data_IF_245841734386
#
_entry.id   IF_245841734386
#
_cell.length_a   1.000
_cell.length_b   1.000
_cell.length_c   1.000
_cell.angle_alpha   90.00
_cell.angle_beta   90.00
_cell.angle_gamma   90.00
#
_symmetry.space_group_name_H-M   'P 1'
#
loop_
_entity.id
_entity.type
_entity.pdbx_description
1 polymer ?
#
# COMPACT_ATOMS: atom_id res chain seq x y z
N UNK A 1 0.96 -3.57 29.69
CA UNK A 1 0.85 -4.96 29.92
C UNK A 1 1.89 -6.03 28.50
N UNK A 2 2.38 -6.88 29.76
CA UNK A 2 3.74 -7.88 28.54
C UNK A 2 2.26 -8.04 27.94
N UNK A 3 3.01 -8.28 26.41
CA UNK A 3 2.42 -9.05 25.40
C UNK A 3 2.62 -10.63 25.35
N UNK A 4 1.57 -11.13 25.88
CA UNK A 4 1.19 -12.83 26.16
C UNK A 4 2.26 -13.46 25.23
N UNK A 5 2.90 -13.08 23.95
CA UNK A 5 3.47 -14.35 23.32
C UNK A 5 4.98 -13.78 22.69
N UNK A 6 5.94 -14.92 22.00
CA UNK A 6 7.11 -13.90 21.58
C UNK A 6 7.12 -13.20 20.65
N UNK A 7 8.59 -12.93 20.38
CA UNK A 7 8.05 -11.44 18.99
C UNK A 7 8.03 -12.37 17.84
N UNK A 8 7.31 -11.25 17.40
CA UNK A 8 6.67 -11.43 15.92
C UNK A 8 8.05 -11.66 14.66
N UNK A 9 7.36 -12.75 14.10
CA UNK A 9 8.65 -13.16 12.44
C UNK A 9 8.37 -12.23 11.65
N UNK A 10 6.97 -11.72 11.10
CA UNK A 10 7.21 -11.32 10.04
C UNK A 10 6.03 -10.12 10.50
N UNK A 11 6.77 -9.10 10.02
CA UNK A 11 6.67 -7.45 10.55
C UNK A 11 5.92 -7.00 9.09
N UNK A 12 4.31 -6.55 9.05
CA UNK A 12 3.95 -5.98 8.09
C UNK A 12 4.22 -4.22 8.26
N UNK A 13 4.42 -3.40 7.39
CA UNK A 13 4.33 -1.87 7.57
C UNK A 13 3.74 -1.00 6.75
N UNK A 14 2.68 -0.16 6.68
CA UNK A 14 1.84 0.43 5.49
C UNK A 14 3.40 1.73 5.87
N UNK A 15 3.26 2.53 4.55
CA UNK A 15 4.35 3.52 4.85
C UNK A 15 3.72 4.98 4.74
N UNK A 16 2.31 5.30 4.58
CA UNK A 16 2.17 6.77 4.23
C UNK A 16 1.05 7.05 5.17
N UNK A 17 1.51 7.74 5.97
CA UNK A 17 0.84 7.54 7.57
C UNK A 17 0.89 6.84 8.42
N UNK A 18 1.63 5.82 8.14
CA UNK A 18 2.32 4.65 8.90
C UNK A 18 4.04 4.99 9.11
N UNK A 19 4.87 4.59 8.48
CA UNK A 19 6.41 4.42 8.63
C UNK A 19 7.19 6.35 8.67
N UNK A 20 5.50 7.35 7.71
CA UNK A 20 6.16 8.42 7.70
C UNK A 20 4.59 9.31 6.91
N UNK A 21 4.72 10.95 7.35
CA UNK A 21 4.15 11.48 6.93
C UNK A 21 4.10 11.54 5.59
N UNK A 22 2.88 11.72 4.75
CA UNK A 22 3.49 11.67 3.24
C UNK A 22 4.02 13.34 2.50
N UNK A 23 5.10 13.05 2.11
CA UNK A 23 5.81 14.05 1.77
C UNK A 23 7.45 14.08 2.57
N UNK A 24 7.49 13.59 3.79
CA UNK A 24 8.44 13.55 4.91
C UNK A 24 9.43 12.45 5.17
N UNK A 25 10.42 12.47 5.29
CA UNK A 25 11.46 11.20 5.25
C UNK A 25 10.67 10.21 6.45
N UNK A 26 11.40 9.45 6.26
CA UNK A 26 11.44 8.29 7.24
C UNK A 26 12.14 8.59 8.95
N UNK A 27 11.86 8.88 9.86
CA UNK A 27 12.46 9.71 11.47
C UNK A 27 13.41 8.29 11.42
N UNK A 28 14.31 9.25 12.18
CA UNK A 28 15.54 8.32 12.53
C UNK A 28 15.32 7.13 13.88
N UNK A 29 13.94 7.69 14.58
CA UNK A 29 13.83 6.63 15.51
C UNK A 29 13.13 5.34 15.31
N UNK A 30 11.81 5.73 14.07
CA UNK A 30 11.12 5.03 13.17
C UNK A 30 12.64 3.96 12.28
N UNK A 31 13.64 4.32 11.56
CA UNK A 31 14.43 3.81 11.44
C UNK A 31 15.14 2.73 11.72
N UNK A 32 15.71 3.01 13.04
CA UNK A 32 16.45 2.02 14.20
C UNK A 32 15.63 0.87 14.57
N UNK A 33 14.00 1.53 15.15
CA UNK A 33 13.06 0.20 15.14
C UNK A 33 13.09 -0.89 14.36
N UNK A 34 13.01 -0.20 13.04
CA UNK A 34 12.90 -0.95 12.11
C UNK A 34 14.14 -1.88 11.92
N UNK A 35 15.86 -1.36 12.30
CA UNK A 35 16.95 -2.04 11.93
C UNK A 35 16.75 -2.72 13.34
N UNK A 36 16.51 -2.47 14.06
CA UNK A 36 16.40 -3.69 15.83
C UNK A 36 15.49 -5.14 15.27
N UNK A 37 14.14 -4.64 14.86
CA UNK A 37 13.40 -5.79 14.45
C UNK A 37 14.29 -6.50 13.44
N UNK A 38 15.15 -6.16 12.62
CA UNK A 38 15.78 -6.85 11.66
C UNK A 38 16.90 -7.93 11.83
N UNK A 39 17.60 -7.20 12.93
CA UNK A 39 19.00 -7.38 13.63
C UNK A 39 18.51 -8.78 14.47
N UNK A 40 17.09 -8.69 15.04
CA UNK A 40 16.84 -9.61 16.14
C UNK A 40 16.40 -10.50 15.21
N UNK A 41 16.41 -10.67 13.50
CA UNK A 41 16.13 -11.61 12.71
C UNK A 41 14.65 -11.99 12.25
N UNK A 42 13.51 -10.76 12.76
CA UNK A 42 12.33 -10.43 12.33
C UNK A 42 12.21 -10.20 10.49
N UNK A 43 11.23 -10.50 9.80
CA UNK A 43 11.03 -10.71 8.39
C UNK A 43 10.21 -9.06 8.31
N UNK A 44 11.16 -7.83 8.67
CA UNK A 44 10.13 -6.56 7.97
C UNK A 44 9.71 -6.21 6.87
N UNK A 45 8.35 -5.94 6.60
CA UNK A 45 8.16 -5.98 4.91
C UNK A 45 7.10 -4.72 4.87
N UNK A 46 7.45 -4.10 3.87
CA UNK A 46 6.97 -2.63 3.62
C UNK A 46 6.56 -3.32 2.57
N UNK A 47 4.30 -2.74 3.03
CA UNK A 47 3.63 -3.39 2.50
C UNK A 47 2.63 -1.73 1.83
N UNK A 48 2.73 -1.61 0.81
CA UNK A 48 2.60 -0.19 0.47
C UNK A 48 1.34 0.41 -0.79
N UNK A 49 0.06 1.06 -1.19
CA UNK A 49 0.07 1.30 -2.03
C UNK A 49 0.60 1.88 -3.28
N UNK A 50 1.90 2.43 -2.91
CA UNK A 50 3.37 2.92 -3.67
C UNK A 50 3.58 2.05 -4.94
N UNK A 51 3.69 2.57 -5.91
CA UNK A 51 4.53 1.83 -6.85
C UNK A 51 5.90 1.37 -6.41
N UNK A 52 6.36 0.22 -7.19
CA UNK A 52 8.08 -0.29 -7.16
C UNK A 52 9.19 1.03 -7.07
N UNK A 53 8.99 1.72 -7.55
CA UNK A 53 9.57 2.87 -8.15
C UNK A 53 9.64 3.91 -6.53
N UNK A 54 8.41 3.89 -6.35
CA UNK A 54 8.16 4.94 -5.17
C UNK A 54 8.38 4.26 -4.07
N UNK A 55 8.73 3.01 -3.69
CA UNK A 55 8.91 2.19 -2.34
C UNK A 55 10.57 2.21 -2.27
N UNK A 56 11.25 2.35 -3.56
CA UNK A 56 12.75 2.36 -3.19
C UNK A 56 13.52 3.01 -2.27
N UNK A 57 13.11 4.45 -2.19
CA UNK A 57 13.68 5.51 -1.43
C UNK A 57 13.40 4.88 0.23
N UNK A 58 12.03 4.57 -0.04
CA UNK A 58 11.62 4.10 1.36
C UNK A 58 12.45 2.58 2.24
N UNK A 59 12.72 1.91 1.30
CA UNK A 59 13.41 0.67 1.75
C UNK A 59 14.94 1.44 2.20
N UNK A 60 15.26 2.51 1.32
CA UNK A 60 16.98 2.73 1.68
C UNK A 60 16.64 3.60 2.76
N UNK A 61 15.84 4.27 3.45
CA UNK A 61 15.70 5.33 4.24
C UNK A 61 15.30 4.25 5.45
N UNK A 62 14.96 3.21 5.42
CA UNK A 62 15.30 2.46 6.96
C UNK A 62 16.09 1.52 6.56
N UNK A 63 17.29 1.64 5.94
CA UNK A 63 18.03 0.48 5.83
C UNK A 63 17.97 -1.01 4.99
N UNK A 64 16.71 -1.05 4.71
CA UNK A 64 16.51 -3.05 4.69
C UNK A 64 17.04 -2.88 2.98
N UNK A 65 18.09 -3.85 2.92
CA UNK A 65 18.58 -4.31 1.82
C UNK A 65 18.80 -5.73 1.44
N UNK A 66 18.12 -6.57 1.78
CA UNK A 66 17.49 -7.77 1.18
C UNK A 66 15.68 -7.98 1.45
N UNK A 67 15.34 -9.25 1.68
CA UNK A 67 14.29 -9.84 1.90
C UNK A 67 13.38 -9.33 0.93
N UNK A 68 11.75 -9.02 1.68
CA UNK A 68 11.00 -8.78 0.63
C UNK A 68 9.99 -7.41 0.90
N UNK A 69 9.31 -6.71 -0.05
CA UNK A 69 8.42 -5.51 -0.26
C UNK A 69 7.24 -6.01 -0.73
N UNK A 70 6.07 -5.56 -0.62
CA UNK A 70 4.84 -5.72 -1.21
C UNK A 70 4.41 -4.27 -2.01
N UNK A 71 4.31 -4.12 -3.36
CA UNK A 71 4.14 -2.44 -3.58
C UNK A 71 2.70 -2.63 -4.05
N UNK A 72 2.19 -1.60 -4.16
CA UNK A 72 0.67 -1.16 -5.40
C UNK A 72 -0.45 -2.25 -4.63
N UNK A 73 -0.47 -2.09 -3.39
CA UNK A 73 -1.99 -2.83 -2.60
C UNK A 73 -1.36 -4.21 -2.85
N UNK A 74 0.01 -4.53 -2.77
CA UNK A 74 0.38 -6.19 -2.68
C UNK A 74 0.32 -6.97 -4.39
N UNK A 75 0.13 -5.95 -5.24
CA UNK A 75 0.13 -6.38 -6.86
C UNK A 75 1.65 -6.57 -7.15
N UNK A 76 2.69 -6.24 -6.61
CA UNK A 76 3.68 -6.06 -7.25
C UNK A 76 4.60 -6.31 -5.74
N UNK A 77 5.26 -7.73 -6.00
CA UNK A 77 6.33 -8.16 -5.03
C UNK A 77 7.37 -8.05 -5.60
N UNK A 78 8.40 -7.72 -4.83
CA UNK A 78 9.80 -7.25 -4.78
C UNK A 78 10.66 -8.14 -3.77
N UNK A 79 11.77 -8.52 -4.70
CA UNK A 79 12.79 -8.61 -4.35
C UNK A 79 14.14 -7.48 -3.96
N UNK A 80 14.19 -7.38 -2.49
CA UNK A 80 14.35 -5.52 -2.27
C UNK A 80 15.99 -6.08 -2.51
N UNK A 81 16.66 -7.00 -2.91
CA UNK A 81 18.31 -6.90 -2.77
C UNK A 81 18.89 -7.04 -4.22
N UNK A 82 18.09 -7.64 -5.25
CA UNK A 82 17.64 -7.59 -6.37
C UNK A 82 16.87 -6.27 -6.92
N UNK A 83 16.15 -5.72 -6.34
CA UNK A 83 15.18 -4.44 -6.75
C UNK A 83 14.31 -5.01 -8.07
N UNK A 84 14.03 -5.96 -8.25
CA UNK A 84 13.10 -6.47 -9.25
C UNK A 84 11.90 -7.55 -8.70
N UNK A 85 10.84 -7.30 -9.84
CA UNK A 85 9.64 -7.80 -9.20
C UNK A 85 9.95 -9.62 -8.93
N UNK A 86 9.09 -9.94 -8.54
CA UNK A 86 9.46 -11.35 -8.22
C UNK A 86 8.40 -11.97 -8.64
N UNK A 87 6.33 -11.52 -8.44
CA UNK A 87 5.66 -11.42 -8.71
C UNK A 87 4.49 -10.45 -9.20
N UNK A 88 4.12 -10.32 -10.37
CA UNK A 88 2.93 -9.44 -10.33
C UNK A 88 1.37 -9.55 -10.75
N UNK A 89 0.77 -9.13 -9.97
CA UNK A 89 -0.88 -9.47 -10.43
C UNK A 89 -1.41 -8.34 -11.17
N UNK A 90 -1.44 -8.73 -12.62
CA UNK A 90 -1.77 -7.94 -13.31
C UNK A 90 -3.13 -8.08 -13.63
N UNK A 91 -4.23 -7.22 -14.01
CA UNK A 91 -5.74 -7.32 -15.08
C UNK A 91 -5.53 -6.39 -15.94
N UNK A 92 -6.82 -6.49 -16.54
CA UNK A 92 -7.27 -6.02 -17.57
C UNK A 92 -8.00 -4.25 -17.69
N UNK A 93 -7.29 -3.43 -18.12
CA UNK A 93 -8.05 -2.29 -16.85
C UNK A 93 -8.70 -1.55 -17.78
N UNK A 94 -9.13 -2.10 -19.26
CA UNK A 94 -10.22 -1.58 -20.66
C UNK A 94 -11.58 -1.45 -19.61
N UNK A 95 -12.21 -2.68 -19.31
CA UNK A 95 -13.30 -2.45 -18.55
C UNK A 95 -13.75 -1.26 -17.87
N UNK A 96 -12.91 -1.28 -16.50
CA UNK A 96 -12.75 -0.94 -15.13
C UNK A 96 -13.07 0.87 -16.00
N UNK A 97 -11.58 0.89 -16.96
CA UNK A 97 -11.16 2.50 -17.36
C UNK A 97 -12.52 3.13 -18.42
N UNK A 98 -13.70 1.98 -19.20
CA UNK A 98 -14.30 1.78 -19.94
C UNK A 98 -15.59 2.47 -18.76
N UNK A 99 -16.23 2.16 -17.82
CA UNK A 99 -16.83 1.86 -16.96
C UNK A 99 -16.91 3.71 -16.12
N UNK A 100 -15.54 3.76 -15.70
CA UNK A 100 -15.54 4.84 -14.81
C UNK A 100 -15.37 5.98 -15.37
N UNK A 101 -15.26 6.26 -16.50
CA UNK A 101 -15.01 7.18 -17.74
C UNK A 101 -16.57 7.43 -18.23
N UNK A 102 -17.63 7.14 -18.08
CA UNK A 102 -18.91 6.99 -18.38
C UNK A 102 -19.30 7.67 -16.93
N UNK A 103 -19.28 7.10 -16.03
CA UNK A 103 -19.48 8.10 -14.86
C UNK A 103 -18.40 8.85 -14.37
N UNK A 104 -17.53 9.21 -14.69
CA UNK A 104 -16.50 10.54 -14.61
C UNK A 104 -15.83 10.79 -15.89
N UNK A 105 -16.55 11.63 -16.42
CA UNK A 105 -15.55 12.18 -17.54
C UNK A 105 -14.39 12.75 -17.71
N UNK A 106 -14.47 13.39 -16.20
CA UNK A 106 -12.98 14.28 -16.91
C UNK A 106 -11.90 13.78 -15.48
N UNK A 107 -12.13 12.20 -15.21
CA UNK A 107 -11.31 11.47 -14.69
C UNK A 107 -10.34 11.45 -14.75
N UNK A 108 -9.23 11.50 -13.98
CA UNK A 108 -7.85 11.15 -14.44
C UNK A 108 -7.26 9.66 -14.23
N UNK A 109 -6.68 8.69 -15.18
CA UNK A 109 -6.26 7.51 -14.76
C UNK A 109 -4.71 7.75 -15.32
N UNK A 110 -4.23 6.53 -14.26
CA UNK A 110 -2.63 6.27 -14.33
C UNK A 110 -2.52 4.87 -14.07
N UNK A 111 -2.15 3.99 -15.08
CA UNK A 111 -1.22 3.09 -14.62
C UNK A 111 0.50 2.91 -14.28
N UNK A 112 0.72 1.65 -13.39
CA UNK A 112 2.26 1.53 -13.55
C UNK A 112 2.93 0.73 -14.48
N UNK A 113 3.93 0.97 -15.17
CA UNK A 113 4.69 0.17 -15.93
C UNK A 113 5.58 -0.43 -15.08
N UNK A 114 5.65 -1.62 -14.71
CA UNK A 114 6.42 -2.02 -12.98
C UNK A 114 7.82 -1.58 -13.53
N UNK A 115 8.50 -1.21 -12.66
CA UNK A 115 10.26 -0.57 -12.91
C UNK A 115 10.57 0.32 -14.18
N UNK A 116 9.55 0.49 -14.52
CA UNK A 116 9.92 2.10 -15.74
C UNK A 116 9.09 3.11 -15.68
N UNK A 117 8.08 3.58 -14.79
CA UNK A 117 7.61 4.57 -14.87
C UNK A 117 6.01 4.38 -14.88
N UNK A 118 5.10 5.52 -15.18
CA UNK A 118 3.84 5.71 -15.56
C UNK A 118 3.01 6.04 -16.67
N UNK A 119 2.37 5.39 -17.30
CA UNK A 119 1.38 5.84 -18.28
C UNK A 119 0.13 6.83 -18.03
N UNK A 120 -0.36 7.96 -18.16
CA UNK A 120 -1.54 8.66 -17.57
C UNK A 120 -2.52 9.26 -18.64
N UNK A 121 -3.56 9.59 -18.18
CA UNK A 121 -4.51 10.60 -19.31
C UNK A 121 -4.19 11.78 -19.42
N UNK A 122 -3.37 12.17 -18.08
CA UNK A 122 -3.70 13.75 -17.41
C UNK A 122 -2.54 13.99 -16.52
N UNK A 123 -2.12 15.05 -16.11
CA UNK A 123 -1.95 14.85 -14.84
C UNK A 123 -1.92 15.18 -13.34
N UNK A 124 -1.91 14.07 -12.36
CA UNK A 124 -2.29 14.26 -11.29
C UNK A 124 -1.98 15.24 -10.12
N UNK A 125 -2.96 15.48 -8.97
CA UNK A 125 -1.78 16.43 -8.24
C UNK A 125 -0.90 16.40 -7.95
N UNK A 126 0.17 15.58 -8.05
CA UNK A 126 1.94 15.48 -7.29
C UNK A 126 2.29 15.34 -8.42
N UNK A 127 1.89 15.43 -9.57
CA UNK A 127 2.32 15.34 -10.94
C UNK A 127 3.17 13.48 -10.49
N UNK A 128 3.85 12.90 -11.55
CA UNK A 128 4.36 12.03 -11.70
C UNK A 128 6.33 12.05 -12.16
N UNK A 129 6.61 12.18 -11.17
CA UNK A 129 8.39 12.21 -10.96
C UNK A 129 9.11 11.35 -11.11
N UNK A 130 8.65 9.50 -10.83
CA UNK A 130 9.32 8.79 -10.97
C UNK A 130 9.68 7.67 -12.06
N UNK A 131 10.50 7.53 -12.39
CA UNK A 131 10.92 7.36 -13.92
C UNK A 131 9.97 7.69 -14.99
N UNK A 132 9.84 6.73 -15.92
CA UNK A 132 9.14 7.69 -17.24
C UNK A 132 7.98 7.98 -17.06
N UNK A 133 7.65 9.28 -17.50
CA UNK A 133 5.86 9.41 -17.86
C UNK A 133 5.59 9.64 -19.47
N UNK A 134 4.58 8.88 -19.86
CA UNK A 134 4.07 9.50 -20.55
C UNK A 134 2.48 9.72 -20.41
N UNK A 135 2.10 10.78 -21.67
CA UNK A 135 0.89 11.32 -21.32
C UNK A 135 0.23 10.15 -22.48
N UNK A 136 -0.73 9.96 -22.54
CA UNK A 136 -1.26 8.56 -23.15
C UNK A 136 -3.21 8.97 -23.28
N UNK A 137 -3.39 8.00 -24.37
CA UNK A 137 -5.34 8.64 -24.64
C UNK A 137 -5.26 7.15 -23.97
N UNK A 138 -6.99 6.64 -23.83
CA UNK A 138 -7.22 5.61 -22.90
C UNK A 138 -7.29 4.23 -23.75
N UNK A 139 -7.28 3.90 -25.27
CA UNK A 139 -7.13 3.12 -25.59
C UNK A 139 -5.43 2.67 -25.72
N UNK A 140 -4.28 3.52 -25.55
CA UNK A 140 -3.04 3.19 -25.12
C UNK A 140 -2.92 3.11 -23.77
N UNK A 141 -3.49 3.59 -22.90
CA UNK A 141 -3.66 3.49 -21.56
C UNK A 141 -3.77 1.72 -21.38
N UNK A 142 -4.97 1.46 -21.45
CA UNK A 142 -5.51 0.29 -21.89
C UNK A 142 -4.94 -0.71 -22.51
N UNK A 143 -3.79 -0.35 -23.30
CA UNK A 143 -3.49 -1.56 -24.58
C UNK A 143 -2.59 -3.22 -23.41
N UNK A 144 -2.40 -3.05 -22.68
CA UNK A 144 -1.47 -4.12 -21.57
C UNK A 144 -2.15 -3.81 -20.43
N UNK A 145 -1.66 -5.00 -19.91
CA UNK A 145 -2.21 -5.29 -18.37
C UNK A 145 -1.63 -4.27 -17.52
N UNK A 146 -2.12 -4.24 -16.45
CA UNK A 146 -1.47 -3.57 -15.15
C UNK A 146 -1.88 -4.01 -14.02
N UNK A 147 -0.50 -3.46 -13.17
CA UNK A 147 -1.15 -3.92 -12.09
C UNK A 147 -1.49 -3.29 -10.35
N UNK A 148 -1.90 -2.45 -11.38
CA UNK A 148 -3.05 -1.05 -10.82
C UNK A 148 -3.61 -0.01 -11.86
N UNK A 149 -4.18 0.85 -11.66
CA UNK A 149 -4.72 1.45 -12.17
C UNK A 149 -5.31 2.70 -11.34
N UNK A 150 -4.46 4.27 -10.91
CA UNK A 150 -4.98 5.15 -10.26
C UNK A 150 -6.09 6.01 -10.90
N UNK A 151 -6.89 6.36 -10.12
CA UNK A 151 -8.38 7.11 -10.71
C UNK A 151 -7.76 8.47 -9.81
N UNK A 152 -8.34 9.72 -10.64
CA UNK A 152 -8.19 10.80 -9.62
C UNK A 152 -9.71 11.45 -10.41
N UNK A 153 -10.58 11.98 -9.55
CA UNK A 153 -11.16 13.33 -10.39
C UNK A 153 -10.93 14.55 -9.98
N UNK A 154 -10.14 15.23 -11.08
CA UNK A 154 -10.58 16.80 -10.80
C UNK A 154 -11.61 17.40 -10.49
N UNK A 155 -11.93 18.30 -9.64
CA UNK A 155 -12.36 19.24 -9.15
C UNK A 155 -13.62 18.86 -8.74
N UNK A 156 -13.78 17.21 -8.10
CA UNK A 156 -14.75 16.43 -7.37
C UNK A 156 -14.47 16.38 -5.97
N UNK A 157 -15.30 16.01 -5.21
CA UNK A 157 -15.29 15.27 -3.57
C UNK A 157 -14.82 14.30 -4.09
N UNK A 158 -14.32 13.77 -2.57
CA UNK A 158 -14.39 12.42 -2.56
C UNK A 158 -16.25 11.60 -2.02
N UNK A 159 -16.72 12.72 -1.22
CA UNK A 159 -18.10 12.21 -0.88
C UNK A 159 -18.73 11.79 -2.18
N UNK A 160 -18.58 12.79 -2.85
CA UNK A 160 -19.34 12.99 -4.21
C UNK A 160 -19.13 11.79 -5.48
N UNK A 161 -17.51 11.20 -4.93
CA UNK A 161 -17.42 9.99 -5.69
C UNK A 161 -17.77 8.60 -5.01
N UNK A 162 -17.98 8.56 -4.12
CA UNK A 162 -18.50 7.75 -3.38
C UNK A 162 -20.10 7.39 -3.35
N UNK A 163 -20.56 8.32 -2.95
CA UNK A 163 -21.98 8.25 -3.27
C UNK A 163 -22.16 8.12 -5.05
N UNK A 164 -21.64 8.35 -5.98
CA UNK A 164 -21.57 7.43 -7.13
C UNK A 164 -21.64 5.92 -7.51
N UNK A 165 -20.16 5.80 -6.42
CA UNK A 165 -19.86 4.48 -6.38
C UNK A 165 -20.84 3.34 -5.77
N UNK A 166 -21.25 3.99 -4.71
CA UNK A 166 -22.23 3.77 -3.66
C UNK A 166 -22.86 1.98 -4.44
N UNK A 167 -23.43 2.44 -5.11
CA UNK A 167 -24.40 1.45 -6.34
C UNK A 167 -23.79 0.87 -7.60
N UNK A 168 -22.10 1.08 -7.84
CA UNK A 168 -21.49 0.80 -9.17
C UNK A 168 -20.44 -0.41 -9.05
N UNK A 169 -20.51 -0.97 -9.91
CA UNK A 169 -19.53 -2.15 -9.45
C UNK A 169 -18.36 -2.11 -10.79
N UNK A 170 -16.93 -1.52 -10.36
CA UNK A 170 -16.02 -1.62 -11.55
C UNK A 170 -15.87 -3.19 -11.71
N UNK A 171 -15.80 -3.27 -13.18
CA UNK A 171 -15.89 -4.69 -13.72
C UNK A 171 -14.59 -5.45 -13.45
N UNK A 172 -14.74 -6.45 -12.68
CA UNK A 172 -13.89 -7.61 -12.71
C UNK A 172 -12.32 -7.21 -12.08
N UNK A 173 -12.97 -6.00 -11.35
CA UNK A 173 -11.81 -5.44 -10.35
C UNK A 173 -11.91 -4.99 -8.77
N UNK A 174 -10.76 -5.10 -7.87
CA UNK A 174 -11.64 -4.29 -6.63
C UNK A 174 -10.81 -3.29 -6.95
N UNK A 175 -11.34 -2.53 -5.48
CA UNK A 175 -11.08 -1.08 -5.80
C UNK A 175 -11.25 -0.41 -4.25
N UNK A 176 -10.10 0.81 -3.50
CA UNK A 176 -9.95 1.58 -2.87
C UNK A 176 -9.86 2.74 -3.04
N UNK A 177 -10.63 3.49 -1.73
CA UNK A 177 -10.26 5.13 -2.01
C UNK A 177 -9.52 5.21 -0.97
N UNK A 178 -8.73 6.90 -1.63
CA UNK A 178 -7.77 7.57 -0.70
C UNK A 178 -8.80 7.87 0.39
N UNK A 179 -7.71 8.50 1.81
CA UNK A 179 -8.29 9.23 2.73
C UNK A 179 -8.19 10.68 2.07
N UNK A 180 -7.21 11.06 1.38
CA UNK A 180 -7.47 12.61 1.17
C UNK A 180 -7.34 13.22 -0.40
N UNK A 181 -8.70 13.67 -0.27
CA UNK A 181 -9.27 13.68 -1.65
C UNK A 181 -9.64 12.48 -2.71
N UNK A 182 -10.56 12.89 -3.96
CA UNK A 182 -11.13 11.97 -4.56
C UNK A 182 -10.12 10.82 -5.36
N UNK A 183 -9.71 9.78 -4.77
CA UNK A 183 -8.43 9.22 -4.86
C UNK A 183 -9.54 7.48 -5.42
N UNK A 184 -9.20 7.06 -6.47
CA UNK A 184 -9.27 5.87 -6.39
C UNK A 184 -8.54 4.95 -7.21
N UNK A 185 -8.23 3.83 -5.94
CA UNK A 185 -6.73 2.89 -6.63
C UNK A 185 -7.58 1.26 -7.17
N UNK A 186 -7.56 1.48 -8.28
CA UNK A 186 -8.06 0.02 -8.36
C UNK A 186 -7.14 -1.11 -9.01
N UNK A 187 -7.46 -2.41 -8.51
CA UNK A 187 -6.30 -3.56 -8.80
C UNK A 187 -7.18 -4.89 -9.07
N UNK A 188 -6.46 -6.28 -9.26
CA UNK A 188 -7.03 -7.06 -10.03
C UNK A 188 -8.04 -7.62 -8.56
N UNK A 189 -9.27 -8.18 -8.88
CA UNK A 189 -9.90 -8.54 -7.77
C UNK A 189 -9.34 -9.67 -7.34
N UNK A 190 -9.55 -9.29 -5.87
CA UNK A 190 -9.25 -10.09 -4.52
C UNK A 190 -7.61 -10.13 -4.08
N UNK A 191 -6.89 -9.57 -4.89
CA UNK A 191 -5.49 -8.63 -4.67
C UNK A 191 -5.60 -7.63 -3.48
N UNK A 192 -5.11 -8.01 -2.55
CA UNK A 192 -5.28 -6.84 -1.24
C UNK A 192 -3.53 -6.99 -0.53
N UNK A 193 -3.16 -5.58 0.43
CA UNK A 193 -2.24 -6.31 1.05
C UNK A 193 -1.98 -7.41 2.00
N UNK A 194 -3.05 -7.74 2.62
CA UNK A 194 -3.56 -8.60 3.41
C UNK A 194 -3.37 -10.06 2.87
N UNK A 195 -4.12 -10.07 1.03
CA UNK A 195 -3.39 -11.80 0.30
C UNK A 195 -2.31 -11.62 -0.21
N UNK A 196 -1.79 -10.52 -0.61
CA UNK A 196 -0.23 -10.85 -0.86
C UNK A 196 0.72 -11.27 0.67
N UNK A 197 0.14 -10.44 1.99
CA UNK A 197 1.56 -10.77 2.37
C UNK A 197 0.95 -12.39 3.52
N UNK A 198 -0.37 -12.79 3.09
CA UNK A 198 -0.89 -14.65 3.87
C UNK A 198 0.20 -15.40 2.45
N UNK A 199 0.34 -15.04 1.45
CA UNK A 199 1.01 -15.57 0.34
C UNK A 199 2.27 -15.78 0.60
N UNK A 200 2.63 -15.13 1.29
CA UNK A 200 4.67 -14.58 1.57
C UNK A 200 4.73 -15.03 3.09
N UNK A 201 3.58 -15.39 3.97
CA UNK A 201 3.75 -15.58 5.22
C UNK A 201 3.61 -17.02 4.96
N UNK A 202 2.72 -17.67 4.32
CA UNK A 202 3.15 -19.39 3.57
C UNK A 202 4.18 -19.15 2.67
N UNK A 203 4.52 -18.91 2.21
CA UNK A 203 5.92 -19.28 1.31
C UNK A 203 7.22 -19.33 2.64
N UNK A 204 7.60 -18.10 3.67
CA UNK A 204 8.37 -18.23 4.98
C UNK A 204 8.10 -19.53 5.55
N UNK A 205 6.68 -20.29 5.96
CA UNK A 205 6.52 -20.99 6.81
C UNK A 205 6.32 -20.57 8.08
N UNK A 206 5.66 -19.13 8.12
CA UNK A 206 5.85 -18.31 9.44
C UNK A 206 4.28 -18.19 10.22
N UNK A 207 4.40 -19.09 11.24
CA UNK A 207 2.62 -19.03 11.60
C UNK A 207 2.07 -18.01 11.84
N UNK A 208 0.49 -17.85 11.62
CA UNK A 208 -0.01 -16.89 11.55
C UNK A 208 0.05 -15.91 12.83
N UNK A 209 0.44 -16.38 14.27
CA UNK A 209 0.46 -15.80 15.42
C UNK A 209 1.50 -14.69 15.68
N UNK A 210 2.44 -15.35 14.60
CA UNK A 210 4.24 -15.21 14.74
C UNK A 210 3.60 -13.81 13.77
N UNK A 211 2.74 -12.53 13.40
CA UNK A 211 2.87 -12.01 11.99
C UNK A 211 2.45 -10.55 13.06
N UNK A 212 2.75 -9.70 12.95
CA UNK A 212 2.21 -7.86 13.39
C UNK A 212 2.14 -7.50 11.90
N UNK A 213 1.22 -6.76 11.99
CA UNK A 213 0.86 -5.30 10.91
C UNK A 213 0.29 -3.96 11.60
N UNK A 214 1.23 -3.14 11.25
CA UNK A 214 0.95 -1.94 11.47
C UNK A 214 0.54 -0.84 9.89
N UNK A 215 -0.60 0.13 10.25
CA UNK A 215 -1.13 0.51 9.36
C UNK A 215 -2.24 1.84 9.56
N UNK A 216 -2.90 2.55 8.75
CA UNK A 216 -3.43 3.39 8.93
C UNK A 216 -5.02 3.70 7.98
N UNK A 217 -4.42 3.46 6.54
CA UNK A 217 -5.32 3.19 5.65
C UNK A 217 -6.39 2.46 5.26
N UNK A 218 -7.48 3.14 4.59
CA UNK A 218 -8.69 1.63 4.16
C UNK A 218 -8.30 1.11 3.26
N UNK A 219 -6.79 0.76 2.63
CA UNK A 219 -6.45 -0.15 2.18
C UNK A 219 -5.65 -1.36 2.81
N UNK A 220 -5.32 -0.76 4.24
CA UNK A 220 -5.02 -1.90 5.06
C UNK A 220 -5.65 -2.66 5.87
N UNK A 221 -7.23 -2.28 5.83
CA UNK A 221 -7.98 -3.02 6.55
C UNK A 221 -7.85 -4.47 6.52
N UNK A 222 -7.71 -5.27 4.88
CA UNK A 222 -7.36 -6.34 5.35
C UNK A 222 -5.96 -6.99 5.55
N UNK A 223 -5.41 -6.25 6.15
CA UNK A 223 -3.79 -6.42 6.26
C UNK A 223 -4.14 -6.37 8.25
N UNK A 224 -4.89 -5.85 8.50
CA UNK A 224 -4.59 -5.45 10.08
C UNK A 224 -5.65 -6.50 10.66
N UNK A 225 -6.93 -6.96 9.67
CA UNK A 225 -7.42 -8.12 10.01
C UNK A 225 -6.68 -9.51 10.00
N UNK A 226 -5.95 -9.63 9.16
CA UNK A 226 -5.16 -10.82 8.87
C UNK A 226 -4.10 -11.16 9.66
N UNK A 227 -3.62 -9.85 10.41
CA UNK A 227 -2.53 -10.25 11.14
C UNK A 227 -2.60 -11.27 12.66
N UNK A 228 -1.88 -11.62 13.31
CA UNK A 228 -2.04 -12.12 14.56
C UNK A 228 -1.99 -11.16 15.40
N UNK A 229 -1.00 -10.06 15.83
CA UNK A 229 -1.06 -8.88 16.24
C UNK A 229 -1.53 -7.66 15.37
N UNK A 230 -2.15 -6.76 15.40
CA UNK A 230 -2.67 -5.92 14.37
C UNK A 230 -2.35 -4.39 15.36
N UNK A 231 -2.09 -3.30 14.54
CA UNK A 231 -1.81 -1.98 15.25
C UNK A 231 -2.32 -1.19 14.42
N UNK A 232 -3.47 0.06 14.47
CA UNK A 232 -3.96 1.01 13.82
C UNK A 232 -3.16 2.11 14.62
N UNK A 233 -3.06 3.26 13.68
CA UNK A 233 -1.98 4.69 14.03
C UNK A 233 -2.69 5.41 14.32
N UNK A 234 -2.89 6.67 15.02
CA UNK A 234 -4.01 7.17 15.87
C UNK A 234 -4.28 8.20 14.98
N UNK A 235 -3.50 8.64 13.61
CA UNK A 235 -3.71 9.27 12.87
C UNK A 235 -5.04 8.53 11.61
N UNK A 236 -5.12 7.15 12.04
CA UNK A 236 -5.96 6.32 11.03
C UNK A 236 -7.48 6.63 11.14
N UNK A 237 -8.29 6.40 10.23
CA UNK A 237 -9.91 6.75 10.30
C UNK A 237 -10.27 6.08 11.56
N UNK A 238 -11.44 6.25 12.16
CA UNK A 238 -12.26 5.61 13.28
C UNK A 238 -12.55 3.97 12.63
N UNK A 239 -13.21 3.58 11.78
CA UNK A 239 -13.91 2.83 10.90
C UNK A 239 -12.58 1.99 10.69
N UNK A 240 -11.51 2.81 10.09
CA UNK A 240 -10.28 1.68 10.41
C UNK A 240 -9.72 1.15 11.60
N UNK A 241 -9.56 1.80 12.50
CA UNK A 241 -9.31 1.52 14.04
C UNK A 241 -9.86 0.06 14.35
N UNK A 242 -11.17 -0.15 14.16
CA UNK A 242 -11.83 -1.04 14.45
C UNK A 242 -11.04 -2.61 13.76
N UNK A 243 -10.38 -2.57 12.71
CA UNK A 243 -9.77 -3.66 12.68
C UNK A 243 -8.52 -3.88 12.73
N UNK A 244 -8.13 -3.48 14.09
CA UNK A 244 -7.07 -3.00 14.68
C UNK A 244 -7.60 -4.15 16.30
N UNK A 245 -6.33 -4.44 16.80
CA UNK A 245 -5.99 -5.03 18.22
C UNK A 245 -5.71 -3.91 19.08
N UNK A 246 -5.43 -2.78 18.73
CA UNK A 246 -4.87 -1.76 19.48
C UNK A 246 -4.46 -0.09 18.18
N UNK A 247 -4.43 0.61 19.08
CA UNK A 247 -3.94 1.81 18.33
C UNK A 247 -2.96 2.32 19.19
N UNK A 248 -1.42 2.89 18.24
CA UNK A 248 -0.39 3.01 18.81
C UNK A 248 -0.62 4.94 18.28
N UNK A 249 0.40 5.47 18.65
CA UNK A 249 0.71 7.04 18.95
C UNK A 249 0.44 7.39 17.26
N UNK A 250 0.69 8.59 17.04
CA UNK A 250 0.66 9.17 15.69
C UNK A 250 1.88 8.89 14.77
N UNK A 251 1.73 8.93 13.77
CA UNK A 251 2.75 9.08 12.88
C UNK A 251 3.77 10.03 12.89
N UNK A 252 3.56 11.12 13.52
CA UNK A 252 4.63 12.63 14.05
C UNK A 252 5.00 12.17 15.15
N UNK A 253 4.66 11.41 16.07
CA UNK A 253 4.68 10.62 17.50
C UNK A 253 5.56 9.39 17.49
N UNK A 254 6.15 9.34 16.44
CA UNK A 254 6.98 7.94 16.05
C UNK A 254 5.96 6.32 16.76
N UNK A 255 4.66 6.21 16.57
CA UNK A 255 3.99 5.27 16.77
C UNK A 255 4.46 3.73 16.35
N UNK A 256 4.70 3.49 14.77
CA UNK A 256 5.55 2.56 14.89
C UNK A 256 7.00 2.15 15.73
N UNK A 257 7.58 3.15 16.02
CA UNK A 257 8.65 2.74 16.70
C UNK A 257 8.30 2.34 17.93
N UNK A 258 7.31 3.15 18.70
CA UNK A 258 7.11 2.79 20.14
C UNK A 258 6.22 1.01 20.46
N UNK A 259 5.75 0.83 19.27
CA UNK A 259 5.30 -0.71 18.74
C UNK A 259 6.66 -1.86 18.65
N UNK A 260 7.41 -1.42 17.82
CA UNK A 260 9.01 -2.41 17.61
C UNK A 260 9.38 -2.63 19.04
N UNK A 261 9.71 -1.43 19.50
CA UNK A 261 10.66 -1.19 20.91
C UNK A 261 9.74 -2.22 22.00
N UNK A 262 9.03 -2.66 22.11
CA UNK A 262 8.18 -3.39 23.19
C UNK A 262 8.92 -4.78 23.11
N UNK A 263 9.40 -5.04 21.99
CA UNK A 263 9.96 -6.55 21.20
C UNK A 263 11.63 -6.87 21.28
N UNK A 264 12.19 -5.29 20.56
CA UNK A 264 13.26 -5.56 19.92
C UNK A 264 14.03 -4.38 20.66
#
# INVERSE_FOLDING_TARGET
MEVGGGAPELIALDVDGTLLQTGMPVSARVADAVRAAVAAGAHVVVSTGRTLLATRPVLAELGLVDGHALCSNGAVHIDVARGAPVTVQSFDPAPAVSALRKLFPEMIFAVEKVGVGTWATGVGPAGYTLGEFLLVDHGELSAEPTPRLNCWLPNGTLADMLLALAAFEVPGASWVHGEFGPWLTVSRQGVSKGWALERLRCALGIPTSATLAIGDGYNDREMLNWAGHSVAMANAPDDVKEYADEVTGDVLDDGVAAVLERWF
#
